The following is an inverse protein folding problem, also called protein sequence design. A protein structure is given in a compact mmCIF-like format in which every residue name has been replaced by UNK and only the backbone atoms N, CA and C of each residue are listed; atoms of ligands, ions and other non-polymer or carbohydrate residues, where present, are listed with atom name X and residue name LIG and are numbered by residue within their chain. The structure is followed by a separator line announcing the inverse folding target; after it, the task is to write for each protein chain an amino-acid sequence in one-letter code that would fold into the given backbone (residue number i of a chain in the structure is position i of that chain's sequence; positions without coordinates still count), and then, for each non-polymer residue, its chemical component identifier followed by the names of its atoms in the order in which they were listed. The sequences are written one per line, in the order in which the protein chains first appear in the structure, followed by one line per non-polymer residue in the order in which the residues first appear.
data_IF_797737546028
#
_entry.id   IF_797737546028
#
_cell.length_a   1.000
_cell.length_b   1.000
_cell.length_c   1.000
_cell.angle_alpha   90.00
_cell.angle_beta   90.00
_cell.angle_gamma   90.00
#
_symmetry.space_group_name_H-M   'P 1'
#
loop_
_entity.id
_entity.type
_entity.pdbx_description
1 polymer ?
#
# COMPACT_ATOMS: atom_id res chain seq x y z
N UNK A 1 -54.67 -39.65 81.47
CA UNK A 1 -55.15 -38.16 81.97
C UNK A 1 -54.35 -37.17 80.82
N UNK A 2 -54.42 -37.04 79.68
CA UNK A 2 -53.46 -35.46 79.28
C UNK A 2 -52.16 -35.03 79.63
N UNK A 3 -51.13 -35.19 78.03
CA UNK A 3 -51.42 -34.18 77.40
C UNK A 3 -50.36 -34.64 76.37
N UNK A 4 -50.66 -35.05 75.07
CA UNK A 4 -49.83 -33.74 74.15
C UNK A 4 -48.34 -33.52 73.63
N UNK A 5 -48.16 -34.28 73.06
CA UNK A 5 -47.27 -33.85 71.61
C UNK A 5 -45.80 -32.96 71.71
N UNK A 6 -44.51 -33.48 71.65
CA UNK A 6 -43.76 -32.48 70.23
C UNK A 6 -42.16 -33.36 70.26
N UNK A 7 -42.23 -33.66 69.43
CA UNK A 7 -40.92 -34.33 68.71
C UNK A 7 -40.36 -32.84 68.20
N UNK A 8 -38.91 -32.82 68.45
CA UNK A 8 -38.74 -31.70 67.43
C UNK A 8 -37.26 -31.38 67.76
N UNK A 9 -35.94 -31.99 68.02
CA UNK A 9 -34.51 -31.33 67.75
C UNK A 9 -34.64 -31.20 66.71
N UNK A 10 -34.09 -30.25 65.70
CA UNK A 10 -33.77 -29.53 64.54
C UNK A 10 -33.04 -28.70 64.23
N UNK A 11 -31.65 -28.62 64.54
CA UNK A 11 -31.01 -27.36 63.91
C UNK A 11 -31.18 -27.08 62.77
N UNK A 12 -31.83 -25.75 62.75
CA UNK A 12 -32.24 -25.09 61.61
C UNK A 12 -30.63 -24.20 61.31
N UNK A 13 -29.66 -24.40 60.57
CA UNK A 13 -28.45 -23.74 60.44
C UNK A 13 -29.28 -23.18 58.96
N UNK A 14 -29.75 -22.36 58.72
CA UNK A 14 -29.80 -21.38 57.99
C UNK A 14 -28.37 -20.90 57.08
N UNK A 15 -28.20 -21.61 55.95
CA UNK A 15 -27.29 -21.59 54.77
C UNK A 15 -27.44 -20.11 54.17
N UNK A 16 -26.71 -18.77 54.88
CA UNK A 16 -26.22 -18.00 54.09
C UNK A 16 -25.75 -18.32 52.66
N UNK A 17 -26.52 -18.63 51.61
CA UNK A 17 -26.26 -18.51 50.25
C UNK A 17 -26.10 -16.59 49.85
N UNK A 18 -24.72 -16.31 50.33
CA UNK A 18 -24.28 -15.22 49.87
C UNK A 18 -24.25 -15.20 48.65
N UNK A 19 -25.22 -14.39 47.39
CA UNK A 19 -24.91 -14.29 46.13
C UNK A 19 -23.92 -13.13 46.60
N UNK A 20 -22.91 -13.69 46.47
CA UNK A 20 -21.50 -13.07 46.02
C UNK A 20 -21.41 -12.86 44.45
N UNK A 21 -22.19 -11.83 44.22
CA UNK A 21 -22.05 -11.41 42.77
C UNK A 21 -20.64 -11.04 42.90
N UNK A 22 -19.95 -11.88 41.45
CA UNK A 22 -18.59 -11.64 41.49
C UNK A 22 -18.10 -10.17 41.77
N UNK A 23 -16.40 -9.90 42.21
CA UNK A 23 -16.14 -7.93 42.16
C UNK A 23 -16.54 -7.96 40.83
N UNK A 24 -16.83 -6.17 40.15
CA UNK A 24 -16.67 -5.69 39.16
C UNK A 24 -15.65 -4.53 38.96
N UNK A 25 -15.19 -4.39 38.02
CA UNK A 25 -13.99 -3.29 37.96
C UNK A 25 -15.22 -1.96 38.01
N UNK A 26 -15.05 -0.85 39.33
CA UNK A 26 -15.57 0.29 39.50
C UNK A 26 -14.80 1.60 39.08
N UNK A 27 -14.63 1.98 37.54
CA UNK A 27 -13.84 3.36 37.16
C UNK A 27 -14.55 4.49 37.14
N UNK A 28 -15.32 5.12 37.93
CA UNK A 28 -16.46 6.06 38.54
C UNK A 28 -15.41 6.91 39.10
N UNK A 29 -13.90 6.51 39.54
CA UNK A 29 -12.72 7.31 39.75
C UNK A 29 -11.73 6.85 39.54
N UNK A 30 -10.47 7.34 39.67
CA UNK A 30 -9.30 6.78 39.46
C UNK A 30 -9.02 5.98 40.90
N UNK A 31 -9.37 6.37 41.69
CA UNK A 31 -8.39 5.51 43.07
C UNK A 31 -9.80 4.19 43.25
N UNK A 32 -11.19 4.61 42.77
CA UNK A 32 -12.38 3.61 42.57
C UNK A 32 -11.59 2.20 41.72
N UNK A 33 -11.34 2.71 40.42
CA UNK A 33 -10.31 1.80 39.66
C UNK A 33 -9.26 0.99 39.83
N UNK A 34 -8.65 1.46 40.53
CA UNK A 34 -7.06 0.76 40.84
C UNK A 34 -7.91 0.52 42.27
N UNK A 35 -8.65 0.06 43.20
CA UNK A 35 -9.09 -0.44 44.31
C UNK A 35 -9.70 -1.65 44.00
N UNK A 36 -10.55 -1.27 42.77
CA UNK A 36 -11.73 -2.16 42.20
C UNK A 36 -11.01 -3.79 41.29
N UNK A 37 -10.12 -2.78 40.30
CA UNK A 37 -9.17 -3.55 39.20
C UNK A 37 -8.24 -4.82 40.66
N UNK A 38 -8.04 -4.67 41.29
CA UNK A 38 -7.12 -4.98 42.41
C UNK A 38 -8.15 -6.20 43.01
N UNK A 39 -9.03 -6.07 43.08
CA UNK A 39 -10.35 -6.39 43.87
C UNK A 39 -10.73 -7.88 43.04
N UNK A 40 -10.57 -7.26 41.49
CA UNK A 40 -11.02 -8.61 40.60
C UNK A 40 -10.05 -9.13 40.52
N UNK A 41 -8.58 -8.68 40.28
CA UNK A 41 -7.75 -10.05 39.97
C UNK A 41 -7.94 -10.74 41.40
N UNK A 42 -7.64 -10.78 42.90
CA UNK A 42 -7.59 -11.24 43.90
C UNK A 42 -9.02 -12.09 43.43
N UNK A 43 -9.95 -11.80 43.25
CA UNK A 43 -11.00 -13.28 43.17
C UNK A 43 -10.94 -14.33 42.14
N UNK A 44 -10.05 -13.92 41.02
CA UNK A 44 -9.72 -14.96 40.00
C UNK A 44 -8.93 -16.03 40.75
N UNK A 45 -9.02 -17.27 40.32
CA UNK A 45 -8.18 -18.15 39.93
C UNK A 45 -6.90 -17.71 39.63
N UNK A 46 -5.75 -18.47 40.53
CA UNK A 46 -4.33 -17.79 40.43
C UNK A 46 -3.56 -18.04 39.04
N UNK A 47 -4.43 -19.25 38.52
CA UNK A 47 -3.87 -19.37 36.88
C UNK A 47 -4.29 -18.56 35.65
N UNK A 48 -5.67 -17.25 36.02
CA UNK A 48 -6.36 -16.63 35.49
C UNK A 48 -6.02 -14.98 35.61
N UNK A 49 -5.41 -15.11 36.81
CA UNK A 49 -4.53 -13.50 36.98
C UNK A 49 -4.00 -12.77 35.90
N UNK A 50 -2.84 -13.51 35.21
CA UNK A 50 -2.05 -13.65 33.96
C UNK A 50 -2.60 -12.86 33.21
N UNK A 51 -3.95 -13.61 32.70
CA UNK A 51 -4.62 -13.32 31.18
C UNK A 51 -5.59 -12.36 32.03
N UNK A 52 -6.15 -12.00 33.00
CA UNK A 52 -6.75 -10.40 33.25
C UNK A 52 -5.50 -9.29 33.20
N UNK A 53 -5.16 -9.68 33.48
CA UNK A 53 -3.53 -8.28 33.74
C UNK A 53 -3.59 -8.33 32.04
N UNK A 54 -3.22 -9.03 31.40
CA UNK A 54 -2.92 -9.44 30.01
C UNK A 54 -4.45 -8.93 29.21
N UNK A 55 -5.35 -9.30 29.49
CA UNK A 55 -6.32 -8.40 29.01
C UNK A 55 -6.94 -6.44 29.03
N UNK A 56 -6.41 -6.55 31.00
CA UNK A 56 -6.43 -4.84 30.79
C UNK A 56 -5.33 -4.15 29.78
N UNK A 57 -4.04 -4.60 29.62
CA UNK A 57 -2.87 -4.02 29.02
C UNK A 57 -3.62 -4.35 26.98
N UNK A 58 -4.22 -5.20 26.97
CA UNK A 58 -5.16 -4.92 25.91
C UNK A 58 -5.81 -4.32 25.51
N UNK A 59 -7.30 -3.87 26.38
CA UNK A 59 -7.98 -3.03 26.26
C UNK A 59 -7.31 -1.80 26.02
N UNK A 60 -6.43 -1.12 27.38
CA UNK A 60 -6.26 -0.15 27.35
C UNK A 60 -4.94 0.61 26.08
N UNK A 61 -4.45 -0.45 25.30
CA UNK A 61 -3.94 -0.65 23.96
C UNK A 61 -4.85 -0.67 23.10
N UNK A 62 -5.90 -0.79 23.37
CA UNK A 62 -7.28 -0.78 22.42
C UNK A 62 -8.04 0.98 21.76
N UNK A 63 -7.94 1.06 23.29
CA UNK A 63 -8.85 2.68 23.38
C UNK A 63 -8.14 3.48 22.79
N UNK A 64 -6.72 3.33 22.40
CA UNK A 64 -5.77 3.96 21.59
C UNK A 64 -6.14 3.66 20.02
N UNK A 65 -6.51 4.60 19.04
CA UNK A 65 -6.16 4.22 17.72
C UNK A 65 -5.10 4.93 17.21
N UNK A 66 -5.04 4.16 16.03
CA UNK A 66 -3.71 4.98 14.90
C UNK A 66 -4.27 6.53 14.43
N UNK A 67 -5.52 6.92 14.65
CA UNK A 67 -5.93 8.27 14.44
C UNK A 67 -5.28 9.32 15.13
N UNK A 68 -5.24 8.71 16.81
CA UNK A 68 -4.95 9.77 17.93
C UNK A 68 -3.30 9.91 17.71
N UNK A 69 -2.66 8.77 17.61
CA UNK A 69 -1.45 8.88 17.22
C UNK A 69 -0.87 10.24 16.19
N UNK A 70 -1.56 10.20 15.44
CA UNK A 70 -0.81 11.62 14.10
C UNK A 70 -1.50 12.47 14.89
N UNK A 71 -2.39 12.54 16.03
CA UNK A 71 -2.81 13.86 16.73
C UNK A 71 -2.52 14.14 18.10
N UNK A 72 -1.07 12.89 18.12
CA UNK A 72 -0.43 12.70 19.98
C UNK A 72 0.02 14.07 20.38
N UNK A 73 -0.04 15.41 20.12
CA UNK A 73 -0.13 16.52 21.04
C UNK A 73 -1.36 17.50 21.28
N UNK A 74 -2.40 16.03 21.53
CA UNK A 74 -3.60 16.76 22.32
C UNK A 74 -4.51 15.82 23.45
N UNK A 75 -3.92 14.27 23.21
CA UNK A 75 -4.56 13.49 24.80
C UNK A 75 -3.62 13.49 25.72
N UNK A 76 -4.46 13.89 26.92
CA UNK A 76 -3.57 13.49 28.23
C UNK A 76 -3.56 12.29 28.32
N UNK A 77 -3.02 11.93 30.02
CA UNK A 77 -3.05 10.31 30.44
C UNK A 77 -4.45 10.39 30.92
N UNK A 78 -5.32 11.47 31.44
CA UNK A 78 -6.49 11.42 31.37
C UNK A 78 -7.33 11.09 30.82
N UNK A 79 -7.18 11.55 29.71
CA UNK A 79 -8.64 11.06 28.45
C UNK A 79 -7.94 9.82 28.20
N UNK A 80 -6.90 9.42 28.01
CA UNK A 80 -6.64 7.79 28.45
C UNK A 80 -6.88 6.89 28.80
N UNK A 81 -6.89 7.55 30.06
CA UNK A 81 -7.72 6.63 30.63
C UNK A 81 -8.96 6.35 31.10
N UNK A 82 -9.45 7.34 30.83
CA UNK A 82 -10.79 7.73 30.98
C UNK A 82 -11.73 6.70 29.51
N UNK A 83 -10.50 7.07 28.64
CA UNK A 83 -11.08 5.93 27.28
C UNK A 83 -10.98 4.49 27.72
N UNK A 84 -10.04 4.28 28.50
CA UNK A 84 -10.03 2.24 28.74
C UNK A 84 -10.78 2.00 29.93
N UNK A 85 -10.89 3.21 30.74
CA UNK A 85 -12.55 2.93 31.62
C UNK A 85 -13.54 2.69 31.24
N UNK A 86 -14.22 3.15 30.17
CA UNK A 86 -15.32 3.18 29.79
C UNK A 86 -15.57 1.81 28.96
N UNK A 87 -14.45 1.38 28.54
CA UNK A 87 -14.42 -0.62 28.10
C UNK A 87 -14.48 -1.61 29.10
N UNK A 88 -14.18 -1.10 30.52
CA UNK A 88 -13.86 -1.69 31.86
C UNK A 88 -15.06 -1.86 32.73
N UNK A 89 -15.72 -0.32 32.59
CA UNK A 89 -16.87 -0.36 33.87
C UNK A 89 -17.68 -1.17 34.26
N UNK A 90 -18.13 -1.72 35.22
CA UNK A 90 -19.14 -2.98 35.66
C UNK A 90 -19.21 -4.28 35.41
N UNK A 91 -17.55 -5.12 34.70
CA UNK A 91 -17.07 -6.15 34.05
C UNK A 91 -16.44 -6.91 35.18
N UNK A 92 -16.92 -8.07 35.02
CA UNK A 92 -16.08 -9.35 36.36
C UNK A 92 -14.85 -9.31 35.46
N UNK A 93 -13.74 -10.16 35.76
CA UNK A 93 -12.46 -10.26 35.35
C UNK A 93 -12.52 -11.25 34.27
N UNK A 94 -13.10 -12.50 34.27
CA UNK A 94 -13.88 -13.43 33.20
C UNK A 94 -14.56 -12.37 32.07
N UNK A 95 -15.49 -11.28 31.91
CA UNK A 95 -15.60 -10.63 30.71
C UNK A 95 -14.78 -9.65 30.35
N UNK A 96 -13.77 -9.04 31.13
CA UNK A 96 -12.72 -8.25 30.85
C UNK A 96 -11.71 -9.01 29.97
N UNK A 97 -11.56 -10.88 30.22
CA UNK A 97 -10.68 -11.28 29.54
C UNK A 97 -11.11 -12.09 28.17
N UNK A 98 -12.28 -12.35 28.05
CA UNK A 98 -13.43 -12.38 26.93
C UNK A 98 -13.16 -11.13 26.41
N UNK A 99 -13.52 -9.87 26.55
CA UNK A 99 -13.32 -8.35 25.95
C UNK A 99 -12.22 -8.33 24.84
N UNK A 100 -11.08 -8.34 25.81
CA UNK A 100 -9.67 -8.46 25.39
C UNK A 100 -9.51 -9.59 24.16
N UNK A 101 -9.83 -10.57 24.31
CA UNK A 101 -9.75 -12.03 23.18
C UNK A 101 -10.69 -11.39 22.13
N UNK A 102 -11.94 -11.17 21.95
CA UNK A 102 -12.66 -10.38 20.58
C UNK A 102 -12.11 -9.21 19.88
N UNK A 103 -11.58 -8.21 20.95
CA UNK A 103 -10.75 -7.07 20.91
C UNK A 103 -9.63 -7.94 19.76
N UNK A 104 -8.38 -8.25 20.60
CA UNK A 104 -7.18 -9.32 19.30
C UNK A 104 -8.13 -10.00 18.38
N UNK A 105 -9.20 -10.95 18.34
CA UNK A 105 -9.56 -11.52 16.90
C UNK A 105 -10.02 -10.08 16.41
N UNK A 106 -10.41 -9.23 16.17
CA UNK A 106 -11.48 -8.53 15.68
C UNK A 106 -10.31 -7.64 15.02
N UNK A 107 -9.37 -7.18 15.40
CA UNK A 107 -7.97 -6.03 15.24
C UNK A 107 -7.59 -7.34 14.11
N UNK A 108 -6.85 -8.79 14.40
CA UNK A 108 -6.43 -9.51 13.20
C UNK A 108 -6.94 -9.71 11.89
N UNK A 109 -8.81 -9.65 12.44
CA UNK A 109 -9.06 -9.84 11.34
C UNK A 109 -9.19 -8.49 10.16
N UNK A 110 -9.35 -7.53 11.05
CA UNK A 110 -9.15 -6.20 10.09
C UNK A 110 -7.49 -5.71 9.33
N UNK A 111 -7.08 -6.40 10.26
CA UNK A 111 -5.29 -6.24 10.06
C UNK A 111 -4.92 -7.34 8.51
N UNK A 112 -5.70 -8.66 8.35
CA UNK A 112 -5.87 -9.45 7.40
C UNK A 112 -6.30 -9.08 6.40
N UNK A 113 -7.74 -8.32 6.33
CA UNK A 113 -8.19 -7.96 5.86
C UNK A 113 -7.47 -6.47 4.91
N UNK A 114 -7.02 -5.81 5.64
CA UNK A 114 -6.20 -4.29 5.40
C UNK A 114 -5.09 -4.88 4.41
N UNK A 115 -4.47 -6.02 4.86
CA UNK A 115 -3.10 -6.65 3.78
C UNK A 115 -3.83 -7.36 2.70
N UNK A 116 -4.27 -8.44 2.81
CA UNK A 116 -5.29 -8.94 1.38
C UNK A 116 -5.43 -7.46 0.56
N UNK A 117 -6.27 -6.47 1.06
CA UNK A 117 -6.27 -5.60 0.25
C UNK A 117 -5.38 -4.69 -0.08
N UNK A 118 -4.54 -4.88 0.23
CA UNK A 118 -2.95 -4.39 -0.13
C UNK A 118 -2.74 -5.09 -0.95
N UNK A 119 -2.41 -6.66 -0.91
CA UNK A 119 -2.05 -7.68 -1.94
C UNK A 119 -2.64 -7.56 -3.03
N UNK A 120 -3.81 -7.29 -3.23
CA UNK A 120 -4.73 -6.78 -4.26
C UNK A 120 -4.67 -5.92 -5.14
N UNK A 121 -4.13 -5.04 -4.34
CA UNK A 121 -3.97 -3.91 -4.87
C UNK A 121 -2.31 -4.08 -5.92
N UNK A 122 -1.43 -4.46 -5.08
CA UNK A 122 -0.27 -4.29 -5.37
C UNK A 122 -0.20 -5.41 -6.49
N UNK A 123 -0.57 -6.32 -6.48
CA UNK A 123 -0.50 -7.49 -7.30
C UNK A 123 -1.43 -6.99 -8.76
N UNK A 124 -1.92 -5.85 -8.84
CA UNK A 124 -3.08 -5.56 -10.00
C UNK A 124 -2.28 -4.64 -10.80
N UNK A 125 -1.86 -4.09 -9.84
CA UNK A 125 -0.47 -2.48 -10.16
C UNK A 125 0.36 -3.82 -11.04
N UNK A 126 1.13 -4.35 -10.52
CA UNK A 126 2.24 -5.34 -11.17
C UNK A 126 1.50 -5.74 -12.38
N UNK A 127 0.39 -6.41 -12.86
CA UNK A 127 -0.03 -7.06 -13.91
C UNK A 127 -0.17 -6.12 -14.75
N UNK A 128 -1.10 -4.81 -14.34
CA UNK A 128 -0.90 -3.97 -15.21
C UNK A 128 0.38 -2.98 -15.94
N UNK A 129 1.05 -2.62 -15.11
CA UNK A 129 2.30 -2.84 -15.38
C UNK A 129 3.34 -3.55 -16.34
N UNK A 130 3.17 -5.24 -16.36
CA UNK A 130 3.55 -6.05 -17.10
C UNK A 130 3.17 -5.87 -18.28
N UNK A 131 1.81 -5.81 -18.37
CA UNK A 131 0.72 -5.60 -19.42
C UNK A 131 0.80 -4.42 -20.33
N UNK A 132 1.29 -2.93 -19.53
CA UNK A 132 1.69 -2.05 -20.40
C UNK A 132 2.71 -2.29 -21.14
N UNK A 133 3.83 -2.68 -20.03
CA UNK A 133 5.20 -2.83 -20.59
C UNK A 133 5.24 -3.32 -22.09
N UNK A 134 4.43 -5.19 -22.00
CA UNK A 134 4.36 -5.95 -23.09
C UNK A 134 3.41 -5.10 -24.51
N UNK A 135 3.04 -3.86 -24.19
CA UNK A 135 2.11 -3.84 -24.95
C UNK A 135 2.86 -2.67 -25.75
N UNK A 136 3.87 -1.84 -24.69
CA UNK A 136 4.59 -1.03 -25.54
C UNK A 136 5.55 -1.72 -26.78
N UNK A 137 5.89 -2.37 -26.11
CA UNK A 137 7.05 -3.50 -26.41
C UNK A 137 6.69 -3.49 -27.84
N UNK A 138 5.14 -3.80 -28.62
CA UNK A 138 5.05 -4.10 -29.60
C UNK A 138 5.36 -2.96 -30.91
N UNK A 139 5.26 -1.61 -30.34
CA UNK A 139 5.72 -0.49 -30.94
C UNK A 139 7.15 -0.47 -30.93
N UNK A 140 7.71 -0.67 -31.97
CA UNK A 140 9.42 -0.56 -32.13
C UNK A 140 10.15 0.08 -33.05
N UNK A 141 10.97 0.73 -32.91
CA UNK A 141 11.96 1.49 -33.43
C UNK A 141 12.95 0.76 -33.82
N UNK A 142 12.60 0.70 -35.27
CA UNK A 142 13.87 -0.03 -35.77
C UNK A 142 14.74 0.40 -36.57
N UNK A 143 14.66 1.80 -36.54
CA UNK A 143 16.01 2.24 -37.24
C UNK A 143 16.15 4.36 -36.56
N UNK A 144 16.69 4.38 -36.40
CA UNK A 144 17.24 5.60 -35.83
C UNK A 144 18.62 6.43 -35.70
N UNK A 145 18.79 7.01 -36.86
CA UNK A 145 20.01 7.81 -37.35
C UNK A 145 20.24 9.45 -37.19
N UNK A 146 21.14 9.40 -36.57
CA UNK A 146 21.61 10.96 -36.49
C UNK A 146 22.59 11.59 -37.52
N UNK A 147 22.21 12.57 -38.27
CA UNK A 147 23.28 13.49 -38.67
C UNK A 147 22.71 15.08 -38.55
N UNK A 148 24.02 15.96 -39.17
CA UNK A 148 24.02 17.49 -38.98
C UNK A 148 24.30 17.65 -41.18
N UNK A 149 22.84 17.65 -41.22
CA UNK A 149 23.01 18.45 -42.85
C UNK A 149 23.64 19.66 -43.01
N UNK A 150 23.56 20.34 -44.05
CA UNK A 150 23.79 21.89 -44.52
C UNK A 150 22.49 22.06 -45.72
N UNK A 151 21.73 23.33 -44.82
CA UNK A 151 20.68 23.86 -46.17
C UNK A 151 21.39 24.58 -47.20
N UNK A 152 20.49 24.91 -47.85
CA UNK A 152 20.52 25.27 -49.00
C UNK A 152 21.57 26.76 -49.02
N UNK A 153 20.98 27.57 -47.65
CA UNK A 153 22.04 28.96 -47.34
C UNK A 153 22.95 28.44 -46.45
N UNK A 154 23.60 27.81 -46.21
CA UNK A 154 24.75 27.17 -45.56
C UNK A 154 24.54 26.82 -43.60
N UNK A 155 23.11 26.92 -43.74
CA UNK A 155 22.92 26.49 -42.11
C UNK A 155 22.85 25.27 -41.55
N UNK A 156 24.00 24.76 -40.63
CA UNK A 156 23.89 23.17 -39.78
C UNK A 156 22.08 23.43 -39.85
N UNK A 157 21.79 22.08 -40.15
CA UNK A 157 20.28 21.07 -39.41
C UNK A 157 20.77 20.19 -38.83
N UNK A 158 20.62 19.83 -37.40
CA UNK A 158 20.36 18.04 -37.33
C UNK A 158 18.73 17.60 -37.94
N UNK A 159 19.28 16.44 -38.41
CA UNK A 159 17.90 15.59 -38.82
C UNK A 159 18.38 14.35 -37.84
N UNK A 160 17.21 13.70 -37.75
CA UNK A 160 16.86 12.54 -37.10
C UNK A 160 16.02 11.55 -37.86
N UNK A 161 16.64 10.49 -38.76
CA UNK A 161 15.96 9.84 -39.95
C UNK A 161 15.19 8.54 -38.62
N UNK A 162 13.94 8.54 -38.80
CA UNK A 162 13.64 7.41 -37.81
C UNK A 162 12.75 6.67 -38.66
N UNK A 163 12.53 5.18 -38.32
CA UNK A 163 11.62 4.16 -38.83
C UNK A 163 11.25 3.70 -37.79
N UNK A 164 9.99 3.94 -37.66
CA UNK A 164 8.98 3.24 -36.21
C UNK A 164 7.91 2.04 -37.08
N UNK A 165 7.65 1.15 -36.47
CA UNK A 165 6.84 -0.37 -36.62
C UNK A 165 5.69 -0.09 -35.38
N UNK A 166 4.34 0.44 -35.99
CA UNK A 166 3.40 -0.08 -35.12
C UNK A 166 2.95 -1.68 -34.88
N UNK A 167 3.30 -2.57 -34.20
CA UNK A 167 2.60 -4.11 -34.06
C UNK A 167 1.54 -4.46 -33.16
N UNK A 168 1.09 -2.97 -33.24
CA UNK A 168 0.20 -3.12 -31.76
C UNK A 168 -1.54 -3.41 -32.36
N UNK A 169 -2.50 -3.19 -31.91
CA UNK A 169 -3.77 -3.28 -32.20
C UNK A 169 -4.27 -1.64 -32.07
N UNK A 170 -3.73 -0.78 -31.86
CA UNK A 170 -4.20 0.73 -31.15
C UNK A 170 -3.68 1.70 -32.57
N UNK A 171 -4.03 2.92 -32.26
CA UNK A 171 -3.34 4.02 -33.13
C UNK A 171 -2.49 4.66 -32.32
N UNK A 172 -1.33 4.91 -33.15
CA UNK A 172 -0.69 5.80 -32.23
C UNK A 172 0.01 7.14 -32.74
N UNK A 173 -0.56 8.25 -32.02
CA UNK A 173 -0.39 9.37 -32.75
C UNK A 173 1.45 10.22 -31.65
N UNK A 174 1.56 9.76 -30.79
CA UNK A 174 2.58 10.83 -30.12
C UNK A 174 3.33 9.56 -29.48
N UNK A 175 4.53 9.90 -29.75
CA UNK A 175 5.77 9.26 -28.99
C UNK A 175 6.15 9.92 -27.99
N UNK A 176 7.08 9.50 -26.94
CA UNK A 176 7.80 9.93 -25.82
C UNK A 176 9.10 9.26 -25.84
N UNK A 177 9.97 10.16 -26.55
CA UNK A 177 11.33 8.95 -26.50
C UNK A 177 12.83 10.29 -25.70
N UNK A 178 13.18 9.56 -25.45
CA UNK A 178 14.82 9.90 -24.76
C UNK A 178 16.01 9.43 -25.24
N UNK A 179 16.74 10.78 -26.26
CA UNK A 179 18.05 10.31 -27.16
C UNK A 179 18.81 10.77 -26.25
N UNK A 180 20.00 10.06 -26.50
CA UNK A 180 21.13 9.90 -25.87
C UNK A 180 22.02 9.53 -26.97
N UNK A 181 23.39 11.16 -27.58
CA UNK A 181 24.26 11.22 -28.66
C UNK A 181 25.77 10.71 -28.22
N UNK A 182 26.46 9.87 -28.66
CA UNK A 182 27.29 9.46 -27.78
C UNK A 182 28.31 9.43 -29.01
N UNK A 183 29.57 9.44 -28.68
CA UNK A 183 30.81 9.15 -29.83
C UNK A 183 31.85 8.76 -29.50
N UNK A 184 32.55 7.55 -30.29
CA UNK A 184 33.68 6.63 -29.29
C UNK A 184 34.89 7.44 -28.45
N UNK A 185 35.25 7.06 -27.62
CA UNK A 185 36.39 7.48 -26.48
C UNK A 185 35.85 8.55 -25.59
N UNK A 186 34.21 9.18 -25.86
CA UNK A 186 34.03 10.52 -24.78
C UNK A 186 32.83 9.98 -24.01
N UNK A 187 33.33 10.07 -22.31
CA UNK A 187 32.47 9.60 -21.54
C UNK A 187 31.00 10.28 -21.19
N UNK A 188 30.85 11.86 -21.42
CA UNK A 188 29.44 11.97 -21.07
C UNK A 188 28.86 12.11 -22.72
N UNK A 189 27.78 12.15 -22.79
CA UNK A 189 26.84 12.11 -23.83
C UNK A 189 26.88 13.94 -24.79
N UNK A 190 26.89 14.01 -26.15
CA UNK A 190 26.90 15.60 -26.78
C UNK A 190 25.34 15.57 -26.27
N UNK A 191 24.15 14.89 -26.64
CA UNK A 191 22.99 15.25 -26.42
C UNK A 191 22.22 13.73 -25.17
N UNK A 192 21.39 14.38 -24.33
CA UNK A 192 20.77 13.62 -23.24
C UNK A 192 19.27 14.26 -22.96
N UNK A 193 18.40 14.20 -23.38
CA UNK A 193 17.22 14.60 -23.60
C UNK A 193 16.35 13.90 -23.97
N UNK A 194 14.95 14.39 -23.65
CA UNK A 194 13.60 13.82 -23.50
C UNK A 194 12.82 14.67 -24.67
N UNK A 195 12.33 13.87 -25.56
CA UNK A 195 11.48 14.41 -26.44
C UNK A 195 10.17 13.68 -27.06
N UNK A 196 9.15 14.97 -27.48
CA UNK A 196 8.06 14.32 -27.83
C UNK A 196 8.02 14.38 -29.53
N UNK A 197 7.13 13.52 -30.17
CA UNK A 197 7.45 13.31 -31.14
C UNK A 197 5.47 13.12 -32.20
N UNK A 198 5.11 14.67 -32.58
CA UNK A 198 3.69 13.80 -33.41
C UNK A 198 3.38 13.40 -34.45
N UNK A 199 2.84 12.26 -34.81
CA UNK A 199 2.78 11.79 -36.06
C UNK A 199 1.75 12.17 -36.93
N UNK A 200 1.60 13.05 -38.12
CA UNK A 200 0.61 13.56 -38.75
C UNK A 200 -0.13 12.59 -38.89
N UNK A 201 -1.28 12.51 -38.65
CA UNK A 201 -2.53 11.49 -39.00
C UNK A 201 -2.50 10.45 -38.41
N UNK A 202 -1.89 10.11 -37.30
CA UNK A 202 -1.34 8.60 -36.84
C UNK A 202 -0.57 7.80 -37.41
N UNK A 203 -0.16 6.41 -36.87
CA UNK A 203 0.37 5.56 -37.35
C UNK A 203 -0.65 3.94 -36.77
N UNK A 204 -1.30 3.86 -38.10
CA UNK A 204 -1.99 2.46 -37.86
C UNK A 204 -1.42 1.23 -37.25
N UNK A 205 -2.50 0.44 -36.79
CA UNK A 205 -2.12 -1.07 -36.47
C UNK A 205 -1.32 -1.80 -37.92
N UNK A 206 -0.39 -2.28 -37.49
CA UNK A 206 0.45 -3.00 -38.38
C UNK A 206 1.28 -1.90 -39.34
N UNK A 207 1.35 -0.63 -39.26
CA UNK A 207 2.21 0.20 -40.13
C UNK A 207 3.52 0.40 -39.88
N UNK A 208 4.24 0.27 -40.90
CA UNK A 208 5.89 1.14 -40.30
C UNK A 208 5.80 2.27 -41.45
N UNK A 209 6.32 3.42 -40.59
CA UNK A 209 6.61 4.90 -41.26
C UNK A 209 8.22 5.12 -41.22
N UNK A 210 8.54 5.86 -41.86
CA UNK A 210 9.57 6.65 -41.91
C UNK A 210 9.73 8.13 -41.91
N UNK A 211 10.34 8.51 -41.12
CA UNK A 211 10.38 10.60 -41.32
C UNK A 211 11.58 10.67 -40.40
N UNK A 212 11.97 11.94 -41.15
CA UNK A 212 12.95 13.02 -40.92
C UNK A 212 12.64 14.00 -39.61
N UNK A 213 13.17 14.16 -38.54
CA UNK A 213 12.92 14.88 -37.46
C UNK A 213 14.14 16.18 -37.77
N UNK A 214 13.21 17.46 -37.13
CA UNK A 214 14.25 18.71 -37.40
C UNK A 214 14.58 18.86 -35.81
N UNK A 215 15.32 18.23 -34.75
CA UNK A 215 15.53 18.72 -33.66
C UNK A 215 15.76 20.10 -33.85
N UNK A 216 16.20 21.13 -32.41
CA UNK A 216 16.39 22.48 -32.73
C UNK A 216 17.78 22.42 -32.25
N UNK A 217 17.84 23.31 -33.79
CA UNK A 217 19.49 23.64 -33.97
C UNK A 217 20.42 24.40 -33.08
N UNK A 218 19.66 25.13 -32.32
CA UNK A 218 19.80 25.72 -31.24
C UNK A 218 20.44 25.74 -30.02
N UNK A 219 19.88 24.01 -30.00
CA UNK A 219 20.43 23.33 -28.34
C UNK A 219 21.41 22.07 -28.72
N UNK A 220 21.42 21.36 -28.01
CA UNK A 220 22.40 20.19 -27.42
C UNK A 220 22.39 19.86 -29.22
N UNK A 221 21.81 19.64 -29.54
CA UNK A 221 21.67 18.57 -31.00
C UNK A 221 21.84 19.32 -32.34
N UNK A 222 22.14 20.34 -32.65
CA UNK A 222 22.79 21.47 -33.19
C UNK A 222 24.63 22.11 -33.24
N UNK A 223 25.01 21.26 -32.19
CA UNK A 223 26.33 21.77 -31.77
C UNK A 223 27.04 20.82 -33.08
N UNK A 224 27.98 22.01 -33.66
CA UNK A 224 28.52 21.52 -34.72
C UNK A 224 30.13 20.76 -34.59
N UNK A 225 30.46 20.42 -33.22
CA UNK A 225 31.56 19.67 -32.87
C UNK A 225 31.27 18.15 -32.57
N UNK A 226 29.54 18.11 -32.80
CA UNK A 226 29.41 16.51 -33.07
C UNK A 226 30.19 15.82 -34.24
N UNK A 227 30.79 15.26 -33.95
CA UNK A 227 31.72 14.20 -35.31
C UNK A 227 30.67 13.53 -35.85
N UNK A 228 30.68 12.95 -37.18
CA UNK A 228 29.57 11.95 -37.73
C UNK A 228 29.90 10.95 -37.71
N UNK A 229 30.95 9.95 -36.61
CA UNK A 229 30.74 8.70 -36.15
C UNK A 229 29.72 8.81 -34.94
N UNK A 230 29.33 9.30 -34.35
CA UNK A 230 27.84 9.25 -32.86
C UNK A 230 27.20 8.52 -33.55
N UNK A 231 26.39 7.75 -32.58
CA UNK A 231 25.65 7.11 -32.25
C UNK A 231 24.66 7.21 -31.45
N UNK A 232 23.11 7.40 -32.72
CA UNK A 232 21.94 7.91 -31.38
C UNK A 232 21.48 6.98 -30.88
N UNK A 233 21.43 6.58 -29.64
CA UNK A 233 20.64 5.80 -28.70
C UNK A 233 18.73 6.51 -28.92
N UNK A 234 17.62 5.81 -29.36
CA UNK A 234 16.52 6.30 -28.48
C UNK A 234 15.74 5.12 -27.68
N UNK A 235 14.93 5.57 -26.86
CA UNK A 235 14.48 4.97 -25.64
C UNK A 235 13.01 5.22 -25.71
N UNK A 236 11.84 4.56 -26.60
CA UNK A 236 10.48 4.51 -26.22
C UNK A 236 9.97 4.73 -24.61
N UNK A 237 9.70 5.96 -24.39
CA UNK A 237 9.29 6.02 -22.86
C UNK A 237 7.79 5.98 -22.86
N UNK A 238 7.19 6.27 -23.86
CA UNK A 238 5.51 6.54 -23.79
C UNK A 238 5.12 6.88 -25.47
N UNK A 239 3.66 6.28 -25.01
CA UNK A 239 2.82 6.40 -26.36
C UNK A 239 1.76 7.18 -25.80
N UNK A 240 0.98 8.31 -27.10
CA UNK A 240 -0.44 8.61 -26.77
C UNK A 240 -1.17 7.93 -28.07
N UNK A 241 -2.78 8.41 -27.55
CA UNK A 241 -3.12 8.09 -28.96
C UNK A 241 -3.62 9.08 -29.89
N UNK A 242 -4.76 9.23 -30.73
CA UNK A 242 -5.08 10.07 -31.57
C UNK A 242 -5.47 11.85 -30.70
N UNK A 243 -6.20 11.24 -29.48
CA UNK A 243 -6.75 11.73 -28.58
C UNK A 243 -6.06 12.77 -27.63
N UNK A 244 -4.31 12.50 -27.69
CA UNK A 244 -4.07 13.11 -26.67
C UNK A 244 -3.70 12.17 -25.51
N UNK A 245 -3.97 10.94 -25.49
CA UNK A 245 -4.26 10.34 -23.89
C UNK A 245 -3.04 8.93 -24.05
N UNK A 246 -2.63 8.71 -22.81
CA UNK A 246 -1.67 7.61 -22.72
C UNK A 246 -2.15 6.66 -23.26
N UNK A 247 -1.44 5.98 -23.94
CA UNK A 247 -1.15 4.04 -23.95
C UNK A 247 -0.44 3.48 -23.07
N UNK A 248 -1.06 2.44 -22.48
CA UNK A 248 -0.04 1.78 -21.67
C UNK A 248 1.11 2.57 -20.95
N UNK A 249 0.58 3.08 -19.72
CA UNK A 249 1.49 4.36 -18.85
C UNK A 249 1.97 3.85 -17.67
N UNK A 250 0.96 2.42 -16.96
CA UNK A 250 0.93 2.21 -15.33
C UNK A 250 2.28 1.85 -14.94
N UNK A 251 2.58 2.83 -14.14
CA UNK A 251 4.15 3.23 -13.36
C UNK A 251 4.12 1.37 -12.85
N UNK A 252 5.43 1.08 -12.94
CA UNK A 252 6.15 -0.09 -12.12
C UNK A 252 5.53 0.19 -10.76
N UNK A 253 5.86 -0.77 -10.05
CA UNK A 253 6.19 -0.97 -8.66
C UNK A 253 7.29 -0.34 -7.86
N UNK A 254 7.36 0.78 -7.44
CA UNK A 254 8.47 0.75 -6.32
C UNK A 254 9.36 -0.23 -5.68
N UNK A 255 10.43 -0.07 -5.28
CA UNK A 255 11.03 -1.06 -4.39
C UNK A 255 10.23 -1.23 -2.89
N UNK A 256 10.24 -0.59 -2.35
CA UNK A 256 9.26 -0.73 -1.14
C UNK A 256 7.92 -1.19 -1.54
N UNK A 257 7.35 -1.09 -2.61
CA UNK A 257 5.83 -1.93 -2.85
C UNK A 257 6.48 -3.25 -3.40
N UNK A 258 7.47 -3.41 -4.06
CA UNK A 258 8.10 -4.46 -4.15
C UNK A 258 8.14 -5.77 -3.14
N UNK A 259 8.95 -4.84 -1.78
CA UNK A 259 9.62 -5.54 -0.63
C UNK A 259 8.16 -6.08 -0.15
N UNK A 260 7.08 -5.08 -0.02
CA UNK A 260 6.13 -4.67 0.56
C UNK A 260 5.12 -6.40 -0.10
N UNK A 261 5.08 -6.47 -1.65
CA UNK A 261 4.21 -7.28 -2.13
C UNK A 261 4.94 -8.64 -2.32
N UNK A 262 5.91 -8.85 -2.02
CA UNK A 262 6.79 -10.28 -1.09
C UNK A 262 6.64 -10.92 -0.09
N UNK A 263 6.71 -9.48 1.10
CA UNK A 263 6.17 -10.23 2.33
C UNK A 263 4.92 -10.42 2.26
N UNK A 264 4.10 -9.57 2.04
CA UNK A 264 2.34 -9.94 1.87
C UNK A 264 2.12 -11.31 1.20
N UNK A 265 3.00 -11.67 0.18
CA UNK A 265 2.70 -12.93 -0.51
C UNK A 265 3.21 -14.17 0.36
N UNK A 266 4.41 -14.05 0.51
CA UNK A 266 4.90 -14.93 1.50
C UNK A 266 4.17 -14.97 2.85
N UNK A 267 3.46 -14.54 3.21
CA UNK A 267 2.47 -14.39 4.54
C UNK A 267 0.90 -14.87 4.34
N UNK A 268 0.44 -14.41 2.55
CA UNK A 268 -1.38 -15.11 2.56
C UNK A 268 -1.43 -15.39 1.32
N UNK A 269 -0.28 -15.46 0.74
CA UNK A 269 -0.31 -16.02 -0.60
C UNK A 269 -1.03 -17.51 -1.27
N UNK A 270 -0.66 -18.00 -0.15
CA UNK A 270 -1.62 -20.02 -0.09
C UNK A 270 -3.23 -19.51 0.03
N UNK A 271 -3.63 -18.43 0.48
CA UNK A 271 -5.41 -17.97 1.10
C UNK A 271 -5.88 -18.02 -0.11
N UNK A 272 -5.53 -17.17 -0.71
CA UNK A 272 -6.25 -17.00 -2.23
C UNK A 272 -6.93 -17.85 -3.16
N UNK A 273 -5.46 -19.22 -3.41
CA UNK A 273 -5.80 -20.46 -3.88
C UNK A 273 -6.71 -21.13 -3.97
N UNK A 274 -7.91 -21.18 -2.71
CA UNK A 274 -8.67 -21.97 -1.78
C UNK A 274 -9.99 -21.38 -2.17
N UNK A 275 -10.18 -20.41 -2.29
CA UNK A 275 -11.19 -19.57 -2.66
C UNK A 275 -11.93 -19.18 -3.98
N UNK A 276 -11.15 -19.90 -5.16
CA UNK A 276 -11.57 -19.47 -6.27
C UNK A 276 -11.81 -20.88 -7.05
N UNK A 277 -12.13 -21.72 -6.11
CA UNK A 277 -12.77 -22.94 -6.79
C UNK A 277 -14.50 -23.34 -6.30
#
# INVERSE_FOLDING_TARGET
MWSLLRLSALSLTTLMIAGCSDPKIDTSSMPAAVVSVEKVRDSLPAYKRDEFDQALTIIAMSSFSGIDLLNAQRMNAAEIAESANAYMHGLTGDEIIERADKMLRERRAREREQALQTLDRLETKQARAEHDQQQRAQVSIESADYYISTSPYGAFEPVIDLQVTNGSDQEVSELFLHGVLTSPGRETAWVDETFYYVIAGGLAPGETAQWSLAPNRFGPWGNDQIPRDSQLTLTLLGINNAQGEPLWNSPSLSENEVAKLEALRAEYGGVNAHTAN
#
